data_IF_441874895488
#
_entry.id   IF_441874895488
#
_cell.length_a   1.000
_cell.length_b   1.000
_cell.length_c   1.000
_cell.angle_alpha   90.00
_cell.angle_beta   90.00
_cell.angle_gamma   90.00
#
_symmetry.space_group_name_H-M   'P 1'
#
loop_
_entity.id
_entity.type
_entity.pdbx_description
1 polymer ?
#
# COMPACT_ATOMS: atom_id res chain seq x y z
N UNK A 1 30.82 -22.35 42.56
CA UNK A 1 31.72 -22.61 41.42
C UNK A 1 31.54 -21.50 40.09
N UNK A 2 31.71 -20.89 40.19
CA UNK A 2 31.62 -19.79 39.10
C UNK A 2 32.23 -19.80 37.80
N UNK A 3 31.63 -19.81 36.61
CA UNK A 3 32.13 -20.09 34.85
C UNK A 3 31.74 -18.97 34.26
N UNK A 4 32.66 -17.55 34.28
CA UNK A 4 32.51 -16.90 33.61
C UNK A 4 32.54 -17.08 31.91
N UNK A 5 31.93 -16.73 30.42
CA UNK A 5 32.22 -17.20 30.06
C UNK A 5 32.08 -15.85 28.89
N UNK A 6 32.96 -15.34 28.16
CA UNK A 6 33.23 -13.72 27.40
C UNK A 6 32.51 -14.10 26.43
N UNK A 7 31.94 -13.23 25.69
CA UNK A 7 32.62 -12.39 24.11
C UNK A 7 32.82 -12.59 22.95
N UNK A 8 31.87 -12.75 21.95
CA UNK A 8 32.10 -13.14 20.23
C UNK A 8 31.73 -11.71 19.44
N UNK A 9 32.63 -10.74 19.20
CA UNK A 9 32.69 -9.50 18.59
C UNK A 9 32.09 -10.25 16.97
N UNK A 10 31.37 -10.07 16.49
CA UNK A 10 31.17 -9.83 14.95
C UNK A 10 31.98 -9.01 13.99
N UNK A 11 32.69 -8.57 13.66
CA UNK A 11 33.01 -7.73 12.73
C UNK A 11 32.75 -8.19 11.66
N UNK A 12 31.74 -7.48 10.92
CA UNK A 12 31.25 -7.93 9.07
C UNK A 12 31.84 -6.86 8.22
N UNK A 13 32.68 -6.83 7.10
CA UNK A 13 33.44 -6.51 6.67
C UNK A 13 32.35 -5.41 5.23
N UNK A 14 32.67 -4.16 5.51
CA UNK A 14 32.20 -3.15 4.33
C UNK A 14 32.64 -3.04 3.25
N UNK A 15 32.31 -3.47 1.94
CA UNK A 15 32.64 -3.50 0.34
C UNK A 15 31.94 -4.48 -0.07
N UNK A 16 30.67 -3.32 -1.49
CA UNK A 16 30.53 -4.08 -2.63
C UNK A 16 29.79 -2.90 -3.03
N UNK A 17 30.28 -2.45 -4.19
CA UNK A 17 30.17 -1.62 -5.80
C UNK A 17 28.66 -1.40 -6.26
N UNK A 18 28.75 -0.23 -6.09
CA UNK A 18 27.81 0.38 -7.43
C UNK A 18 28.17 0.14 -8.58
N UNK A 19 27.61 -0.69 -9.60
CA UNK A 19 27.11 -0.88 -11.18
C UNK A 19 26.33 -0.03 -11.82
N UNK A 20 27.12 1.10 -12.28
CA UNK A 20 26.11 2.11 -13.15
C UNK A 20 25.60 1.04 -14.15
N UNK A 21 24.21 0.81 -14.01
CA UNK A 21 23.29 0.84 -15.00
C UNK A 21 22.40 1.97 -15.66
N UNK A 22 23.51 2.53 -17.30
CA UNK A 22 23.13 3.15 -18.09
C UNK A 22 22.12 3.38 -18.65
N UNK A 23 21.01 3.73 -18.80
CA UNK A 23 20.03 3.73 -19.26
C UNK A 23 19.70 4.71 -20.15
N UNK A 24 19.68 4.98 -21.34
CA UNK A 24 18.96 6.20 -22.29
C UNK A 24 17.48 6.70 -22.01
N UNK A 25 17.51 7.65 -21.96
CA UNK A 25 16.02 8.60 -21.96
C UNK A 25 15.44 8.31 -23.34
N UNK A 26 14.40 7.65 -23.61
CA UNK A 26 13.73 7.80 -24.63
C UNK A 26 12.93 9.24 -24.25
N UNK A 27 13.30 10.03 -25.47
CA UNK A 27 12.16 11.51 -25.03
C UNK A 27 10.67 11.06 -25.50
N UNK A 28 9.67 11.38 -24.34
CA UNK A 28 8.72 11.84 -24.61
C UNK A 28 8.20 13.15 -24.57
N UNK A 29 7.68 13.30 -26.47
CA UNK A 29 7.27 15.21 -26.52
C UNK A 29 5.93 15.19 -25.60
N UNK A 30 5.97 16.30 -25.11
CA UNK A 30 4.63 16.59 -24.41
C UNK A 30 4.30 18.11 -25.20
N UNK A 31 3.78 18.72 -26.32
CA UNK A 31 3.50 19.80 -26.12
C UNK A 31 2.43 20.42 -25.33
N UNK A 32 2.06 21.67 -25.39
CA UNK A 32 1.39 22.12 -24.28
C UNK A 32 1.72 22.91 -23.66
N UNK A 33 1.50 24.57 -24.04
CA UNK A 33 0.42 25.65 -24.50
C UNK A 33 0.40 26.83 -23.75
N UNK A 34 1.32 27.70 -24.09
CA UNK A 34 1.04 28.99 -23.33
C UNK A 34 0.01 29.78 -23.98
N UNK A 35 -1.44 30.18 -23.18
CA UNK A 35 -2.04 31.52 -23.57
C UNK A 35 -1.01 32.45 -23.43
N UNK A 36 -1.66 33.49 -24.52
CA UNK A 36 -1.24 35.02 -25.50
C UNK A 36 -1.68 35.88 -24.81
N UNK A 37 -0.43 36.95 -24.01
CA UNK A 37 -1.07 37.91 -23.39
C UNK A 37 -0.94 38.84 -25.03
N UNK A 38 -2.76 39.85 -24.84
CA UNK A 38 -3.45 40.34 -25.80
C UNK A 38 -3.25 41.80 -25.99
N UNK A 39 -2.34 42.28 -26.95
CA UNK A 39 -2.18 43.77 -26.97
C UNK A 39 -4.03 44.53 -26.97
N UNK A 40 -4.12 45.64 -26.82
CA UNK A 40 -4.62 46.69 -26.91
C UNK A 40 -4.28 47.94 -26.17
N UNK A 41 -4.89 49.01 -26.32
CA UNK A 41 -4.70 50.35 -27.76
C UNK A 41 -4.18 51.31 -27.19
N UNK A 42 -4.05 52.38 -28.50
CA UNK A 42 -3.21 53.49 -27.84
C UNK A 42 -4.76 54.39 -28.73
N UNK A 43 -4.31 55.86 -27.95
CA UNK A 43 -5.12 57.34 -28.27
C UNK A 43 -4.84 58.78 -27.64
N UNK A 44 -4.54 59.57 -27.95
CA UNK A 44 -4.39 60.62 -27.11
C UNK A 44 -3.53 61.56 -26.73
N UNK A 45 -2.32 62.48 -27.06
CA UNK A 45 -2.45 63.50 -28.15
C UNK A 45 -3.01 64.84 -26.88
N UNK A 46 -2.21 65.54 -26.03
CA UNK A 46 -1.87 67.19 -26.30
C UNK A 46 -0.04 67.23 -26.17
N UNK A 47 -0.22 68.43 -26.99
CA UNK A 47 1.07 69.06 -27.13
C UNK A 47 1.62 69.21 -25.88
N UNK A 48 3.22 69.57 -25.98
CA UNK A 48 4.16 70.66 -26.01
C UNK A 48 5.50 70.48 -25.93
N UNK A 49 5.99 71.36 -26.66
CA UNK A 49 8.06 71.66 -26.59
C UNK A 49 8.12 72.71 -26.50
N UNK A 50 9.53 73.35 -26.03
CA UNK A 50 11.20 72.44 -26.01
C UNK A 50 11.25 73.16 -24.70
N UNK A 51 12.49 72.64 -24.70
CA UNK A 51 13.99 73.38 -24.21
C UNK A 51 14.80 72.02 -23.74
N UNK A 52 16.19 71.97 -24.22
CA UNK A 52 17.40 71.71 -23.80
C UNK A 52 17.78 71.15 -22.01
N UNK A 53 18.32 70.09 -22.07
CA UNK A 53 19.82 69.77 -21.86
C UNK A 53 20.52 68.38 -22.39
N UNK A 54 21.14 68.51 -22.97
CA UNK A 54 22.60 68.00 -23.22
C UNK A 54 22.89 67.06 -22.08
N UNK A 55 23.06 65.69 -21.84
CA UNK A 55 23.79 65.33 -20.69
C UNK A 55 23.95 63.87 -21.03
N UNK A 56 25.16 63.52 -21.70
CA UNK A 56 25.71 62.41 -21.82
C UNK A 56 25.60 61.28 -20.66
N UNK A 57 24.85 60.14 -20.97
CA UNK A 57 25.87 58.85 -21.31
C UNK A 57 24.68 57.85 -21.73
N UNK A 58 25.19 57.62 -22.55
CA UNK A 58 24.87 55.74 -23.23
C UNK A 58 25.15 54.84 -22.64
N UNK A 59 25.16 54.62 -21.23
CA UNK A 59 25.32 52.90 -20.58
C UNK A 59 24.51 52.63 -21.65
N UNK A 60 25.08 51.73 -22.86
CA UNK A 60 24.78 50.54 -23.49
C UNK A 60 23.52 49.49 -22.47
N UNK A 61 22.56 49.24 -22.24
CA UNK A 61 21.58 48.10 -21.85
C UNK A 61 21.97 47.15 -22.61
N UNK A 62 23.11 46.14 -22.16
CA UNK A 62 23.65 45.30 -22.65
C UNK A 62 22.27 43.94 -22.54
N UNK A 63 21.65 43.67 -24.06
CA UNK A 63 21.20 42.96 -23.60
C UNK A 63 21.70 41.72 -23.45
N UNK A 64 21.86 41.09 -22.40
CA UNK A 64 21.92 39.95 -22.10
C UNK A 64 20.91 39.10 -22.72
N UNK A 65 21.53 38.37 -23.45
CA UNK A 65 20.51 36.79 -24.38
C UNK A 65 20.53 36.11 -22.90
N UNK A 66 19.66 35.28 -22.86
CA UNK A 66 19.13 34.84 -21.56
C UNK A 66 20.25 33.38 -21.85
N UNK A 67 20.63 32.83 -20.35
CA UNK A 67 21.76 32.19 -20.58
C UNK A 67 20.74 30.80 -21.24
N UNK A 68 21.68 30.42 -22.11
CA UNK A 68 21.49 28.98 -22.96
C UNK A 68 21.35 27.53 -21.96
N UNK A 69 20.11 27.50 -21.44
CA UNK A 69 20.22 26.63 -20.70
C UNK A 69 20.57 25.47 -20.94
N UNK A 70 21.71 24.58 -20.76
CA UNK A 70 22.56 23.12 -21.04
C UNK A 70 21.31 21.99 -20.69
N UNK A 71 21.46 20.78 -21.33
CA UNK A 71 20.62 19.85 -21.02
C UNK A 71 20.97 19.02 -19.95
N UNK A 72 22.53 19.09 -19.63
CA UNK A 72 22.89 19.16 -18.04
C UNK A 72 22.40 19.85 -17.04
N UNK A 73 22.28 20.96 -17.37
CA UNK A 73 21.34 21.96 -16.47
C UNK A 73 20.07 21.56 -16.18
N UNK A 74 19.04 20.76 -17.20
CA UNK A 74 17.98 20.67 -16.87
C UNK A 74 18.09 18.79 -16.68
N UNK A 75 19.11 18.11 -16.68
CA UNK A 75 18.72 16.72 -15.80
C UNK A 75 19.63 17.32 -14.22
N UNK A 76 20.27 17.97 -14.13
CA UNK A 76 20.70 19.01 -12.52
C UNK A 76 19.27 19.02 -12.02
N UNK A 77 18.65 20.10 -12.58
CA UNK A 77 17.47 20.36 -11.97
C UNK A 77 16.28 19.40 -11.78
N UNK A 78 16.01 18.48 -12.68
CA UNK A 78 15.58 17.25 -12.68
C UNK A 78 15.54 16.66 -11.15
N UNK A 79 16.85 16.34 -10.89
CA UNK A 79 17.13 15.75 -10.13
C UNK A 79 17.39 15.86 -8.45
N UNK A 80 17.28 17.70 -8.77
CA UNK A 80 17.46 18.18 -7.81
C UNK A 80 15.98 17.99 -6.87
N UNK A 81 14.96 18.30 -8.07
CA UNK A 81 13.53 18.09 -7.42
C UNK A 81 12.90 16.87 -7.27
N UNK A 82 13.55 15.93 -7.74
CA UNK A 82 13.40 14.60 -7.50
C UNK A 82 13.94 14.18 -5.91
N UNK A 83 14.95 15.12 -5.50
CA UNK A 83 15.51 14.58 -3.91
C UNK A 83 14.70 15.32 -3.40
N UNK A 84 14.31 16.58 -3.51
CA UNK A 84 13.33 17.34 -2.52
C UNK A 84 11.87 16.80 -2.82
N UNK A 85 11.29 16.42 -3.75
CA UNK A 85 10.07 15.40 -3.19
C UNK A 85 10.22 14.22 -2.36
N UNK A 86 11.59 13.78 -2.48
CA UNK A 86 11.55 12.17 -1.34
C UNK A 86 11.64 12.88 -0.13
N UNK A 87 12.27 13.71 0.08
CA UNK A 87 13.16 14.78 1.82
C UNK A 87 11.32 15.01 1.84
N UNK A 88 10.46 15.44 1.16
CA UNK A 88 9.38 16.25 1.51
C UNK A 88 8.18 14.70 1.76
N UNK A 89 8.56 13.78 1.17
CA UNK A 89 7.98 12.69 1.22
C UNK A 89 8.38 11.92 3.11
N UNK A 90 10.02 11.83 3.32
CA UNK A 90 10.31 11.38 4.21
C UNK A 90 9.88 12.35 5.57
N UNK A 91 9.97 13.72 5.74
CA UNK A 91 9.41 14.95 6.60
C UNK A 91 7.99 14.08 6.54
N UNK A 92 7.09 14.13 5.88
CA UNK A 92 5.87 13.83 5.86
C UNK A 92 5.50 12.49 6.96
N UNK A 93 6.23 11.42 6.87
CA UNK A 93 6.27 10.20 7.45
C UNK A 93 7.35 10.32 8.89
N UNK A 94 7.80 11.61 8.93
CA UNK A 94 8.22 11.82 10.38
C UNK A 94 7.56 12.26 11.33
N UNK A 95 6.59 13.08 11.06
CA UNK A 95 5.50 13.57 11.74
C UNK A 95 4.72 12.47 12.70
N UNK A 96 4.58 12.82 13.65
CA UNK A 96 3.58 11.88 14.76
C UNK A 96 3.08 12.06 14.22
N UNK A 97 1.71 13.25 14.01
CA UNK A 97 0.26 12.85 13.42
C UNK A 97 0.27 12.13 12.40
N UNK A 98 1.36 11.57 11.49
CA UNK A 98 0.93 10.48 10.30
C UNK A 98 1.21 9.12 10.82
N UNK A 99 1.95 8.97 11.81
CA UNK A 99 1.94 7.43 12.23
C UNK A 99 0.76 7.05 12.88
N UNK A 100 0.32 5.72 12.51
CA UNK A 100 -0.61 5.26 13.36
C UNK A 100 -0.66 4.46 14.96
N UNK A 101 -1.16 4.56 15.65
CA UNK A 101 -0.69 4.04 16.76
C UNK A 101 -2.02 3.41 16.98
N UNK A 102 -2.28 2.00 17.87
CA UNK A 102 -3.23 1.85 18.47
C UNK A 102 -3.83 1.91 19.70
N UNK A 103 -2.87 2.80 20.33
CA UNK A 103 -3.22 3.87 21.98
C UNK A 103 -3.96 4.81 21.32
N UNK A 104 -3.80 5.65 19.78
CA UNK A 104 -4.91 6.47 19.77
C UNK A 104 -5.68 6.34 18.50
N UNK A 105 -6.21 4.76 18.50
CA UNK A 105 -7.04 4.51 17.74
C UNK A 105 -7.87 2.96 18.17
N UNK A 106 -8.12 2.68 19.92
CA UNK A 106 -8.18 1.26 20.24
C UNK A 106 -9.55 0.76 19.85
N UNK A 107 -10.28 1.88 19.22
CA UNK A 107 -11.50 1.31 18.61
C UNK A 107 -11.48 0.37 17.20
N UNK A 108 -10.23 0.40 16.47
CA UNK A 108 -9.92 0.01 15.07
C UNK A 108 -10.15 -1.47 15.29
N UNK A 109 -10.94 -1.87 14.37
CA UNK A 109 -11.66 -3.16 14.15
C UNK A 109 -11.27 -2.93 12.31
N UNK A 110 -10.66 -4.13 12.12
CA UNK A 110 -11.04 -4.40 10.67
C UNK A 110 -12.54 -5.39 10.78
N UNK A 111 -12.82 -4.83 9.15
CA UNK A 111 -14.42 -5.55 9.17
C UNK A 111 -14.77 -6.91 8.72
N UNK A 112 -16.01 -7.40 8.88
CA UNK A 112 -16.09 -8.33 8.14
C UNK A 112 -16.24 -8.44 6.70
N UNK A 113 -15.30 -9.43 5.79
CA UNK A 113 -15.78 -8.95 4.52
C UNK A 113 -14.49 -7.77 4.02
N UNK A 114 -13.84 -7.66 4.54
CA UNK A 114 -12.56 -6.30 3.81
C UNK A 114 -11.48 -7.64 3.38
N UNK A 115 -10.65 -7.12 2.53
CA UNK A 115 -9.64 -7.71 1.97
C UNK A 115 -8.16 -7.31 3.18
N UNK A 116 -7.32 -8.14 3.49
CA UNK A 116 -6.50 -7.95 4.00
C UNK A 116 -5.15 -8.56 3.86
N UNK A 117 -3.98 -7.84 3.65
CA UNK A 117 -2.56 -8.56 3.27
C UNK A 117 -1.76 -8.16 4.54
N UNK A 118 -0.94 -9.70 5.15
CA UNK A 118 -0.06 -9.14 5.96
C UNK A 118 1.05 -8.89 6.28
N UNK A 119 1.78 -8.46 6.61
CA UNK A 119 2.90 -7.20 6.34
C UNK A 119 4.47 -7.64 5.74
N UNK A 120 4.42 -9.00 5.50
CA UNK A 120 5.60 -9.25 4.75
C UNK A 120 4.85 -9.53 3.65
N UNK A 121 4.14 -9.45 2.71
CA UNK A 121 3.00 -9.27 1.58
C UNK A 121 3.52 -8.38 0.87
N UNK A 122 2.79 -7.79 2.13
CA UNK A 122 2.91 -5.87 1.52
C UNK A 122 3.91 -5.21 1.46
N UNK A 123 5.20 -5.73 2.49
CA UNK A 123 6.23 -4.53 2.34
C UNK A 123 7.43 -6.05 1.16
N UNK A 124 7.01 -6.62 0.70
CA UNK A 124 7.52 -7.64 -0.53
C UNK A 124 6.80 -7.20 -1.50
N UNK A 125 5.31 -6.72 -1.90
CA UNK A 125 4.88 -6.63 -3.06
C UNK A 125 5.00 -5.00 -3.44
N UNK A 126 4.35 -4.23 -2.50
CA UNK A 126 4.31 -2.48 -2.33
C UNK A 126 5.58 -2.15 -2.31
N UNK A 127 6.73 -2.53 -1.68
CA UNK A 127 8.17 -2.51 -0.84
C UNK A 127 7.86 -1.07 -0.77
N UNK A 128 7.02 -0.95 0.31
CA UNK A 128 7.04 -0.20 1.72
C UNK A 128 8.64 -0.44 2.58
N UNK A 129 9.02 1.04 2.67
CA UNK A 129 9.56 1.09 3.87
C UNK A 129 8.80 0.54 5.77
N UNK A 130 9.32 -0.12 6.54
CA UNK A 130 8.93 -0.17 7.92
C UNK A 130 8.22 1.35 8.13
N UNK A 131 8.63 2.31 8.15
CA UNK A 131 8.77 3.53 8.65
C UNK A 131 6.89 3.92 7.98
N UNK A 132 6.58 3.41 6.51
CA UNK A 132 5.90 3.70 5.51
C UNK A 132 4.64 2.72 6.15
N UNK A 133 4.65 1.73 6.55
CA UNK A 133 3.61 0.54 6.98
C UNK A 133 3.31 1.30 8.36
N UNK A 134 4.07 1.73 9.38
CA UNK A 134 3.76 2.61 10.52
C UNK A 134 2.94 3.68 10.35
N UNK A 135 2.32 4.27 9.11
CA UNK A 135 1.34 5.27 8.51
C UNK A 135 0.31 4.51 8.36
N UNK A 136 0.12 3.42 8.82
CA UNK A 136 -1.59 2.46 8.35
C UNK A 136 -1.65 2.12 9.46
N UNK A 137 -3.16 1.86 9.57
CA UNK A 137 -3.69 1.12 11.07
C UNK A 137 -3.93 -0.35 10.72
N UNK A 138 -3.52 -1.13 11.39
CA UNK A 138 -3.26 -2.46 11.59
C UNK A 138 -4.18 -3.19 12.62
N UNK A 139 -4.09 -4.64 12.35
CA UNK A 139 -4.35 -5.30 13.26
C UNK A 139 -3.23 -6.70 13.78
N UNK A 140 -2.91 -7.10 14.81
CA UNK A 140 -2.22 -7.51 15.40
C UNK A 140 -2.88 -9.35 15.08
N UNK A 141 -2.08 -10.60 15.11
CA UNK A 141 -2.90 -11.51 15.74
C UNK A 141 -1.75 -12.33 15.60
N UNK A 142 -1.82 -13.59 16.59
CA UNK A 142 -0.71 -14.36 17.04
C UNK A 142 0.36 -15.38 15.80
N UNK A 143 0.89 -15.12 15.90
CA UNK A 143 1.93 -15.80 14.84
C UNK A 143 2.54 -17.13 15.16
N UNK A 144 2.10 -18.24 14.70
CA UNK A 144 2.18 -19.53 15.07
C UNK A 144 3.63 -19.77 15.25
N UNK A 145 4.56 -19.28 14.10
CA UNK A 145 5.84 -19.69 14.30
C UNK A 145 6.84 -18.62 15.49
N UNK A 146 6.10 -17.76 15.98
CA UNK A 146 6.92 -16.84 17.40
C UNK A 146 5.70 -16.00 17.96
N UNK A 147 5.73 -16.71 18.93
CA UNK A 147 4.59 -15.67 19.86
C UNK A 147 5.16 -14.40 20.69
N UNK A 148 6.21 -14.14 19.97
CA UNK A 148 6.79 -12.97 21.10
C UNK A 148 6.55 -11.64 20.05
N UNK A 149 6.27 -12.11 18.68
CA UNK A 149 6.29 -11.94 17.34
C UNK A 149 5.18 -11.26 17.03
N UNK A 150 4.14 -11.28 17.36
CA UNK A 150 2.75 -10.99 16.83
C UNK A 150 2.57 -10.47 15.23
N UNK A 151 1.86 -11.18 14.06
CA UNK A 151 1.67 -10.85 13.34
C UNK A 151 1.08 -9.83 12.44
N UNK A 152 0.96 -8.77 11.89
CA UNK A 152 0.46 -7.42 11.07
C UNK A 152 -0.13 -7.33 10.02
N UNK A 153 -1.77 -7.40 10.34
CA UNK A 153 -2.33 -7.28 9.18
C UNK A 153 -3.38 -6.06 8.34
N UNK A 154 -3.12 -5.38 7.21
CA UNK A 154 -3.61 -4.10 6.91
C UNK A 154 -4.54 -4.45 5.70
N UNK A 155 -5.32 -3.51 5.94
CA UNK A 155 -6.28 -3.69 4.71
C UNK A 155 -6.13 -3.12 3.20
N UNK A 156 -6.30 -3.58 2.69
CA UNK A 156 -5.34 -3.85 1.34
C UNK A 156 -5.93 -2.43 0.63
N UNK A 157 -6.84 -1.42 0.80
CA UNK A 157 -7.14 0.17 0.55
C UNK A 157 -6.48 0.85 0.77
N UNK A 158 -6.25 0.46 2.32
CA UNK A 158 -5.04 1.93 2.92
C UNK A 158 -4.05 1.44 2.67
N UNK A 159 -3.70 0.04 1.99
CA UNK A 159 -1.97 0.36 1.28
C UNK A 159 -2.31 0.82 0.11
N UNK A 160 -3.21 0.19 -0.57
CA UNK A 160 -2.87 1.16 -1.79
C UNK A 160 -3.14 2.38 -2.06
N UNK A 161 -4.08 2.99 -1.09
CA UNK A 161 -4.18 4.54 -1.08
C UNK A 161 -2.79 5.00 -0.49
N UNK A 162 -1.91 4.28 0.56
CA UNK A 162 -0.67 4.90 0.49
C UNK A 162 0.17 5.00 -0.58
N UNK A 163 0.44 3.85 -1.38
CA UNK A 163 0.72 4.12 -2.51
C UNK A 163 0.56 4.81 -3.81
N UNK A 164 -0.50 5.04 -3.48
CA UNK A 164 -0.85 6.32 -4.72
C UNK A 164 -0.58 7.89 -4.61
N UNK A 165 -0.76 8.08 -2.58
CA UNK A 165 0.07 9.16 -2.19
C UNK A 165 1.48 9.47 -2.36
N UNK A 166 2.50 8.39 -2.31
CA UNK A 166 3.77 8.37 -2.36
C UNK A 166 4.13 8.73 -3.74
N UNK A 167 3.14 7.60 -4.75
CA UNK A 167 3.48 8.28 -5.99
C UNK A 167 2.98 9.54 -6.42
N UNK A 168 1.83 10.05 -6.39
CA UNK A 168 1.45 11.77 -6.42
C UNK A 168 2.69 12.27 -5.84
N UNK A 169 3.19 12.21 -4.49
CA UNK A 169 4.76 13.09 -3.97
C UNK A 169 5.57 13.15 -4.94
N UNK A 170 6.20 11.86 -5.37
CA UNK A 170 6.94 11.65 -5.94
C UNK A 170 7.27 12.23 -7.61
N UNK A 171 5.91 11.85 -7.99
CA UNK A 171 5.42 12.98 -8.71
C UNK A 171 5.20 14.23 -9.02
N UNK A 172 5.15 14.85 -7.96
CA UNK A 172 4.94 16.45 -7.61
C UNK A 172 3.51 16.95 -7.66
N UNK A 173 2.50 16.16 -7.93
CA UNK A 173 1.12 16.35 -7.78
C UNK A 173 0.90 17.34 -6.15
N UNK A 174 0.80 18.64 -6.29
CA UNK A 174 -0.07 19.42 -5.35
C UNK A 174 -0.93 19.02 -4.56
N UNK A 175 -0.99 18.98 -3.06
CA UNK A 175 -2.33 18.72 -2.32
C UNK A 175 -1.85 17.21 -1.89
N UNK A 176 -1.03 16.31 -2.44
CA UNK A 176 -0.49 14.90 -2.11
C UNK A 176 -0.33 15.10 -0.60
N UNK A 177 0.31 15.90 0.00
CA UNK A 177 1.30 15.92 1.53
C UNK A 177 0.04 16.41 2.14
N UNK A 178 -1.11 17.24 1.78
CA UNK A 178 -2.02 18.68 2.28
C UNK A 178 -3.31 17.52 3.27
N UNK A 179 -3.59 17.79 4.59
CA UNK A 179 -4.77 17.22 5.06
C UNK A 179 -5.19 15.75 4.42
N UNK A 180 -6.41 15.66 3.97
CA UNK A 180 -7.06 14.29 3.57
C UNK A 180 -6.60 14.11 2.46
N UNK A 181 -5.92 12.73 2.17
CA UNK A 181 -5.60 12.95 0.05
C UNK A 181 -6.68 12.12 -0.67
N UNK A 182 -7.34 12.90 -1.22
CA UNK A 182 -8.63 12.61 -2.06
C UNK A 182 -8.66 13.90 -3.03
N UNK A 183 -9.68 13.51 -3.87
CA UNK A 183 -9.98 14.48 -5.83
C UNK A 183 -8.95 14.17 -6.44
N UNK A 184 -8.28 15.08 -7.39
CA UNK A 184 -7.16 15.06 -8.36
C UNK A 184 -6.47 14.26 -7.65
N UNK A 185 -5.48 14.71 -6.37
CA UNK A 185 -4.38 14.24 -6.27
C UNK A 185 -4.34 12.61 -5.85
N UNK A 186 -5.84 12.13 -5.65
CA UNK A 186 -5.75 10.68 -5.39
C UNK A 186 -5.74 9.95 -7.10
N UNK A 187 -6.51 10.40 -7.68
CA UNK A 187 -6.77 9.75 -9.40
C UNK A 187 -5.03 10.08 -9.49
N UNK A 188 -4.70 11.08 -10.03
CA UNK A 188 -3.18 11.15 -10.76
C UNK A 188 -1.92 10.57 -9.68
N UNK A 189 -1.68 10.33 -8.52
CA UNK A 189 -1.46 9.56 -7.83
C UNK A 189 -1.58 7.86 -8.61
N UNK A 190 -3.12 6.99 -8.41
CA UNK A 190 -3.61 5.99 -8.88
C UNK A 190 -3.16 5.98 -9.98
N UNK A 191 -2.99 6.72 -11.03
CA UNK A 191 -2.18 6.95 -12.50
C UNK A 191 -0.73 6.58 -12.60
N UNK A 192 -0.20 7.16 -11.92
CA UNK A 192 1.49 7.46 -11.61
C UNK A 192 1.82 5.84 -10.78
N UNK A 193 1.00 5.43 -9.87
CA UNK A 193 1.72 4.34 -9.25
C UNK A 193 0.72 3.23 -10.12
N UNK A 194 0.21 3.31 -10.76
CA UNK A 194 -0.44 1.72 -11.38
C UNK A 194 0.50 1.81 -12.86
N UNK A 195 1.06 3.05 -13.13
CA UNK A 195 2.42 3.08 -14.44
C UNK A 195 3.46 2.22 -13.40
N UNK A 196 3.96 2.85 -12.46
CA UNK A 196 4.77 2.01 -12.08
C UNK A 196 4.69 0.69 -11.80
N UNK A 197 3.81 0.33 -11.37
CA UNK A 197 2.83 -1.26 -10.94
C UNK A 197 3.31 -2.10 -12.28
N UNK A 198 2.91 -1.44 -13.38
CA UNK A 198 3.09 -1.80 -14.65
C UNK A 198 4.80 -2.29 -15.12
N UNK A 199 5.61 -0.96 -15.18
CA UNK A 199 6.83 -1.41 -15.16
C UNK A 199 7.62 -2.49 -14.46
N UNK A 200 6.86 -2.59 -13.12
CA UNK A 200 7.46 -3.83 -12.63
C UNK A 200 7.47 -4.48 -12.69
N UNK A 201 6.15 -5.00 -13.13
CA UNK A 201 5.40 -6.49 -13.79
C UNK A 201 6.29 -6.71 -15.02
N UNK A 202 6.12 -5.71 -16.23
CA UNK A 202 6.84 -5.90 -17.12
C UNK A 202 8.41 -6.27 -17.24
N UNK A 203 9.20 -5.95 -16.45
CA UNK A 203 10.68 -6.13 -15.63
C UNK A 203 10.77 -7.25 -15.07
N UNK A 204 10.01 -7.70 -14.51
CA UNK A 204 9.66 -9.42 -13.93
C UNK A 204 9.04 -10.87 -15.08
N UNK A 205 8.29 -9.88 -16.02
CA UNK A 205 8.30 -10.79 -17.10
C UNK A 205 9.71 -11.13 -17.69
N UNK A 206 10.14 -10.15 -18.17
CA UNK A 206 11.22 -9.90 -18.81
C UNK A 206 12.48 -11.16 -18.24
N UNK A 207 12.22 -10.69 -16.68
CA UNK A 207 13.60 -12.08 -15.87
C UNK A 207 12.62 -13.41 -15.71
N UNK A 208 11.54 -13.58 -15.93
CA UNK A 208 10.89 -15.07 -15.12
C UNK A 208 9.84 -15.49 -16.86
N UNK A 209 10.57 -15.13 -17.99
CA UNK A 209 10.10 -16.15 -18.87
C UNK A 209 8.63 -15.83 -19.30
N UNK A 210 8.59 -14.72 -19.07
CA UNK A 210 6.80 -13.64 -19.75
C UNK A 210 5.81 -14.37 -18.69
N UNK A 211 6.10 -14.97 -17.23
CA UNK A 211 5.58 -14.75 -15.84
C UNK A 211 5.17 -13.86 -15.28
N UNK A 212 3.72 -13.45 -15.08
CA UNK A 212 3.49 -12.29 -14.54
C UNK A 212 3.69 -12.47 -12.97
N UNK A 213 4.25 -11.03 -12.15
CA UNK A 213 4.80 -11.40 -10.77
C UNK A 213 3.49 -11.42 -10.13
N UNK A 214 3.43 -12.52 -9.22
CA UNK A 214 2.95 -13.31 -8.24
C UNK A 214 2.39 -11.76 -7.07
N UNK A 215 0.95 -12.42 -6.97
CA UNK A 215 0.01 -10.57 -6.69
C UNK A 215 0.52 -10.86 -5.13
N UNK A 216 0.00 -9.38 -4.46
CA UNK A 216 -0.15 -10.38 -2.50
C UNK A 216 -1.16 -11.34 -2.23
N UNK A 217 -0.56 -11.61 -1.35
CA UNK A 217 -1.79 -13.07 -0.97
C UNK A 217 -2.88 -11.69 -0.43
N UNK A 218 -3.94 -12.52 -0.60
CA UNK A 218 -4.98 -11.45 0.39
C UNK A 218 -5.54 -12.77 0.91
N UNK A 219 -5.84 -12.29 2.43
CA UNK A 219 -7.28 -12.49 3.46
C UNK A 219 -8.32 -11.85 3.33
N UNK A 220 -9.75 -12.72 3.49
CA UNK A 220 -10.94 -11.96 3.64
C UNK A 220 -10.95 -12.26 5.17
N UNK A 221 -11.58 -11.45 5.65
CA UNK A 221 -12.00 -11.30 7.09
C UNK A 221 -13.17 -12.13 6.81
N UNK A 222 -13.66 -13.21 7.83
CA UNK A 222 -14.94 -13.95 7.53
C UNK A 222 -15.16 -13.53 8.88
N UNK A 223 -16.36 -13.32 9.34
CA UNK A 223 -17.29 -13.33 10.52
C UNK A 223 -16.71 -14.95 10.61
N UNK A 224 -16.14 -15.26 11.62
CA UNK A 224 -16.65 -16.70 12.25
C UNK A 224 -18.13 -16.41 12.82
N UNK A 225 -18.75 -16.96 11.69
CA UNK A 225 -20.31 -17.54 12.11
C UNK A 225 -19.83 -18.52 12.91
N UNK A 226 -19.67 -17.98 14.48
CA UNK A 226 -20.72 -18.77 15.54
C UNK A 226 -21.60 -19.83 14.66
N UNK A 227 -21.13 -21.19 14.62
CA UNK A 227 -22.45 -22.06 14.63
C UNK A 227 -23.13 -21.49 15.60
N UNK A 228 -24.28 -20.97 15.08
CA UNK A 228 -24.78 -20.24 16.32
C UNK A 228 -25.59 -21.47 16.89
N UNK A 229 -25.13 -21.95 18.41
CA UNK A 229 -25.65 -23.21 18.52
C UNK A 229 -26.90 -23.55 18.19
N UNK A 230 -27.48 -24.00 17.05
CA UNK A 230 -29.07 -25.19 16.89
C UNK A 230 -28.56 -25.74 18.13
N UNK A 231 -29.69 -25.52 19.39
CA UNK A 231 -29.07 -26.11 20.23
C UNK A 231 -28.98 -27.53 20.10
N UNK A 232 -28.61 -28.73 20.31
CA UNK A 232 -28.49 -29.88 19.92
C UNK A 232 -29.53 -30.76 20.19
N UNK A 233 -30.20 -30.99 19.12
CA UNK A 233 -31.60 -31.82 19.23
C UNK A 233 -31.32 -32.63 20.41
N UNK A 234 -32.63 -32.38 21.42
CA UNK A 234 -32.34 -32.94 22.44
C UNK A 234 -32.09 -34.38 22.68
N UNK A 235 -31.29 -35.10 23.81
CA UNK A 235 -31.05 -36.85 23.26
C UNK A 235 -29.75 -36.96 22.54
N UNK A 236 -28.78 -36.00 21.35
CA UNK A 236 -28.03 -36.36 20.58
C UNK A 236 -26.60 -36.07 21.23
N UNK A 237 -25.79 -37.04 21.08
CA UNK A 237 -24.37 -37.18 21.17
C UNK A 237 -23.41 -37.29 20.03
N UNK A 238 -22.14 -36.81 20.14
CA UNK A 238 -21.14 -37.04 18.90
C UNK A 238 -20.05 -38.24 19.32
N UNK A 239 -20.55 -38.78 18.07
CA UNK A 239 -19.38 -40.36 18.46
C UNK A 239 -18.51 -40.18 17.42
N UNK A 240 -17.47 -40.62 18.10
CA UNK A 240 -16.14 -40.69 17.01
C UNK A 240 -15.93 -41.71 16.15
N UNK A 241 -15.79 -41.14 14.66
CA UNK A 241 -15.83 -41.77 13.37
C UNK A 241 -13.97 -41.84 13.47
N UNK A 242 -13.62 -43.56 12.97
CA UNK A 242 -12.39 -43.66 12.37
C UNK A 242 -12.85 -44.61 11.42
N UNK A 243 -11.72 -44.46 10.40
CA UNK A 243 -11.81 -45.28 8.91
C UNK A 243 -10.17 -45.54 8.83
N UNK A 244 -9.71 -46.99 8.94
CA UNK A 244 -8.69 -47.57 8.96
C UNK A 244 -7.50 -47.58 10.09
N UNK A 245 -9.14 -47.41 11.58
CA UNK A 245 -7.91 -47.24 12.58
C UNK A 245 -7.53 -45.20 13.22
N UNK A 246 -7.84 -44.62 11.87
CA UNK A 246 -7.11 -43.29 12.38
C UNK A 246 -8.55 -42.67 12.39
N UNK A 247 -8.46 -41.81 13.39
CA UNK A 247 -10.08 -41.03 13.53
C UNK A 247 -9.91 -40.00 12.46
N UNK A 248 -11.20 -40.06 11.56
CA UNK A 248 -11.75 -38.98 10.63
C UNK A 248 -12.64 -37.73 11.02
N UNK A 249 -13.37 -37.78 12.10
CA UNK A 249 -14.27 -37.07 12.51
C UNK A 249 -15.21 -37.16 14.01
N UNK A 250 -16.37 -36.29 14.12
CA UNK A 250 -17.24 -37.00 15.09
C UNK A 250 -18.63 -36.96 13.90
N UNK A 251 -19.30 -38.18 14.37
CA UNK A 251 -20.78 -38.22 13.66
C UNK A 251 -22.14 -37.79 14.87
N UNK A 252 -23.17 -36.91 14.70
CA UNK A 252 -24.05 -36.59 15.31
C UNK A 252 -25.40 -37.66 15.41
N UNK A 253 -25.47 -38.61 16.93
CA UNK A 253 -26.22 -39.50 16.46
C UNK A 253 -27.42 -38.75 17.50
N UNK A 254 -28.64 -39.21 16.63
CA UNK A 254 -29.56 -38.78 17.89
C UNK A 254 -30.83 -40.23 18.38
N UNK A 255 -30.69 -39.60 20.08
CA UNK A 255 -31.61 -40.42 20.67
C UNK A 255 -32.58 -41.54 19.82
N UNK A 256 -33.16 -39.85 19.09
CA UNK A 256 -34.34 -40.56 18.49
C UNK A 256 -34.24 -40.43 16.67
N UNK A 257 -33.98 -41.71 16.43
CA UNK A 257 -33.93 -41.23 14.51
C UNK A 257 -35.50 -41.00 14.18
N UNK A 258 -35.78 -39.49 13.49
CA UNK A 258 -36.92 -39.26 13.11
C UNK A 258 -36.63 -39.33 11.81
N UNK A 259 -36.10 -40.56 11.06
CA UNK A 259 -36.55 -40.92 10.19
C UNK A 259 -37.47 -42.44 10.44
N UNK A 260 -38.08 -42.59 11.66
CA UNK A 260 -38.56 -43.42 12.13
C UNK A 260 -40.26 -43.55 12.36
N UNK A 261 -40.69 -42.40 12.26
CA UNK A 261 -41.95 -41.74 12.56
C UNK A 261 -42.42 -40.65 11.69
N UNK A 262 -43.32 -41.09 10.43
CA UNK A 262 -43.70 -40.51 9.33
C UNK A 262 -44.42 -39.01 9.73
N UNK A 263 -44.01 -38.16 10.16
CA UNK A 263 -44.89 -36.98 10.75
C UNK A 263 -44.42 -35.90 9.81
N UNK A 264 -44.89 -34.68 9.71
CA UNK A 264 -44.61 -33.51 8.89
C UNK A 264 -43.70 -32.39 10.02
N UNK A 265 -42.36 -32.74 9.48
CA UNK A 265 -41.31 -31.68 10.55
C UNK A 265 -40.89 -31.10 9.45
N UNK A 266 -39.72 -29.74 10.11
CA UNK A 266 -39.04 -29.05 9.71
C UNK A 266 -38.28 -29.82 9.02
N UNK A 267 -37.17 -28.65 8.03
CA UNK A 267 -36.07 -29.39 6.84
C UNK A 267 -35.17 -30.20 7.99
N UNK A 268 -35.00 -30.78 7.51
CA UNK A 268 -34.05 -32.22 8.01
C UNK A 268 -32.46 -32.22 7.52
N UNK A 269 -31.68 -31.97 8.50
CA UNK A 269 -30.34 -32.21 8.30
C UNK A 269 -29.84 -32.96 7.13
N UNK A 270 -29.76 -33.11 6.05
CA UNK A 270 -29.31 -34.03 4.89
C UNK A 270 -27.76 -34.69 5.69
N UNK A 271 -28.24 -35.89 5.14
CA UNK A 271 -26.81 -37.27 5.64
C UNK A 271 -25.78 -36.96 5.93
N UNK A 272 -24.97 -35.73 5.42
CA UNK A 272 -23.78 -35.36 4.84
C UNK A 272 -23.94 -33.96 5.83
N UNK A 273 -24.75 -33.60 6.72
CA UNK A 273 -24.65 -32.75 7.96
C UNK A 273 -24.57 -33.00 9.13
N UNK A 274 -24.95 -34.68 9.07
CA UNK A 274 -24.68 -35.35 10.67
C UNK A 274 -23.03 -35.30 10.43
N UNK A 275 -21.96 -35.54 9.56
CA UNK A 275 -20.52 -35.72 9.84
C UNK A 275 -19.76 -34.40 9.79
N UNK A 276 -19.30 -34.83 11.12
CA UNK A 276 -18.03 -33.34 11.28
C UNK A 276 -16.84 -33.53 11.04
N UNK A 277 -16.10 -33.53 10.17
CA UNK A 277 -14.00 -33.98 9.91
C UNK A 277 -13.67 -33.15 10.45
N UNK A 278 -12.59 -33.65 10.99
CA UNK A 278 -11.37 -32.96 12.00
C UNK A 278 -10.92 -31.96 11.49
N UNK A 279 -10.74 -32.21 10.06
CA UNK A 279 -10.49 -30.68 9.68
C UNK A 279 -10.85 -28.95 9.92
N UNK A 280 -12.65 -29.46 10.33
CA UNK A 280 -13.25 -28.43 11.02
C UNK A 280 -12.57 -28.51 12.40
N UNK A 281 -11.74 -29.34 13.21
CA UNK A 281 -11.47 -28.75 14.66
C UNK A 281 -13.18 -29.81 14.94
N UNK A 282 -12.56 -29.11 16.45
CA UNK A 282 -13.96 -29.84 17.61
C UNK A 282 -15.06 -29.29 17.36
N UNK A 283 -16.40 -30.35 17.08
CA UNK A 283 -17.21 -29.45 16.86
C UNK A 283 -17.94 -28.58 18.28
N UNK A 284 -18.48 -27.31 17.92
CA UNK A 284 -18.44 -26.36 18.86
C UNK A 284 -19.94 -26.61 19.41
N UNK A 285 -19.98 -26.66 21.24
CA UNK A 285 -20.78 -27.40 22.07
C UNK A 285 -21.96 -26.01 22.22
#
# INVERSE_FOLDING_TARGET
MATNSRSSKHKRPLDSELKDSSISPTEMSIDGGLPSSVKCRKTGSVNSSPKSQRSQSRKSSSKQNPPKVTQKDLAKAKSAQKAQRKQAWNTWLAREENRWSPEEDPNYKQEVGWQVIHYSDANKYYRFSDVEMETLPYTTFDNKHDLNHPGRSFHRLDLLRLGYRKAAVLGGIPGALEGIFQGEALQEGKRLYDEKMKDLDDKYKKKHEGKSRPGPETYTIFEKKGTTGRPRPPGSWWERVYENGKKIGHWLVLRFDPDADEGPSPPHPNREERFWPLENGYPNW
#
